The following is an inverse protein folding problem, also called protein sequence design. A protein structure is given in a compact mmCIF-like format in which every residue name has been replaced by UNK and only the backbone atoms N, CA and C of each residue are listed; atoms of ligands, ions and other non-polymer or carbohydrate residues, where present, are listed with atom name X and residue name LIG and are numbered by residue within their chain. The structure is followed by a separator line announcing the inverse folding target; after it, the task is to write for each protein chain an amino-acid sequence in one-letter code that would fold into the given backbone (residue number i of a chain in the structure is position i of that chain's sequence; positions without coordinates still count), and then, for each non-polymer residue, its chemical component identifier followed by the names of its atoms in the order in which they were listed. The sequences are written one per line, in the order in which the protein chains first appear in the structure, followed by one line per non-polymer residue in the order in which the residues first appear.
data_IF_654926308971
#
_entry.id   IF_654926308971
#
_cell.length_a   1.000
_cell.length_b   1.000
_cell.length_c   1.000
_cell.angle_alpha   90.00
_cell.angle_beta   90.00
_cell.angle_gamma   90.00
#
_symmetry.space_group_name_H-M   'P 1'
#
loop_
_entity.id
_entity.type
_entity.pdbx_description
1 polymer ?
#
# COMPACT_ATOMS: atom_id res chain seq x y z
N UNK A 1 17.88 8.25 -10.50
CA UNK A 1 16.75 8.09 -10.80
C UNK A 1 15.44 9.27 -10.88
N UNK A 2 15.35 9.70 -9.19
CA UNK A 2 14.37 11.00 -9.17
C UNK A 2 13.95 11.66 -10.18
N UNK A 3 15.02 12.34 -11.10
CA UNK A 3 15.09 12.91 -11.76
C UNK A 3 14.13 12.49 -13.39
N UNK A 4 13.68 10.87 -13.00
CA UNK A 4 12.78 10.82 -14.31
C UNK A 4 11.48 10.80 -13.70
N UNK A 5 11.54 11.25 -12.59
CA UNK A 5 10.05 11.65 -11.96
C UNK A 5 8.62 10.08 -12.21
N UNK A 6 9.19 8.99 -12.08
CA UNK A 6 8.76 7.82 -12.44
C UNK A 6 8.03 7.38 -11.49
N UNK A 7 6.52 6.67 -11.74
CA UNK A 7 6.12 5.66 -11.46
C UNK A 7 6.11 4.04 -11.67
N UNK A 8 6.81 3.45 -10.60
CA UNK A 8 7.00 1.72 -10.81
C UNK A 8 5.54 1.04 -10.00
N UNK A 9 5.22 0.84 -11.62
CA UNK A 9 4.25 -0.38 -11.43
C UNK A 9 4.93 -1.95 -10.47
N UNK A 10 4.97 -2.38 -9.21
CA UNK A 10 4.94 -3.22 -8.65
C UNK A 10 4.56 -4.42 -8.74
N UNK A 11 4.78 -5.48 -9.17
CA UNK A 11 3.92 -6.94 -9.04
C UNK A 11 3.91 -7.38 -7.68
N UNK A 12 3.41 -8.17 -7.18
CA UNK A 12 2.56 -9.06 -6.05
C UNK A 12 3.91 -8.45 -5.04
N UNK A 13 3.42 -7.92 -4.00
CA UNK A 13 3.81 -8.09 -2.86
C UNK A 13 3.07 -8.80 -1.60
N UNK A 14 2.13 -8.96 -1.59
CA UNK A 14 0.95 -9.55 -0.77
C UNK A 14 0.50 -8.66 -0.01
N UNK A 15 0.74 -7.57 -0.01
CA UNK A 15 0.58 -5.84 0.87
C UNK A 15 0.63 -4.85 -0.23
N UNK A 16 -0.80 -4.02 -0.20
CA UNK A 16 -0.83 -3.10 -0.53
C UNK A 16 -0.13 -1.55 -0.23
N UNK A 17 0.63 -1.56 -1.15
CA UNK A 17 1.70 -0.56 -0.59
C UNK A 17 1.80 0.57 -1.69
N UNK A 18 2.36 1.69 -1.17
CA UNK A 18 2.68 3.29 -2.04
C UNK A 18 3.73 3.83 -1.34
N UNK A 19 4.77 3.36 -1.71
CA UNK A 19 6.47 4.08 -1.25
C UNK A 19 7.30 4.95 -1.92
N UNK A 20 7.34 6.06 -1.54
CA UNK A 20 8.54 7.15 -2.32
C UNK A 20 9.91 6.49 -1.74
N UNK A 21 11.05 6.05 -2.95
CA UNK A 21 12.15 6.02 -2.38
C UNK A 21 13.05 7.65 -2.60
N UNK A 22 14.07 7.76 -1.70
CA UNK A 22 14.29 9.28 -1.45
C UNK A 22 15.66 9.16 -2.82
N UNK A 23 15.39 10.08 -3.76
CA UNK A 23 15.94 9.97 -4.67
C UNK A 23 15.90 8.77 -5.81
N UNK A 24 14.83 8.33 -5.44
CA UNK A 24 14.05 7.51 -6.83
C UNK A 24 12.78 7.41 -6.95
N UNK A 25 12.24 6.53 -7.38
CA UNK A 25 10.78 6.62 -7.98
C UNK A 25 9.58 6.57 -6.72
N UNK A 26 8.25 6.82 -7.34
CA UNK A 26 7.47 6.42 -6.16
C UNK A 26 6.65 5.08 -6.73
N UNK A 27 6.76 4.01 -5.88
CA UNK A 27 6.67 2.84 -6.49
C UNK A 27 5.18 2.28 -5.73
N UNK A 28 4.19 2.02 -6.56
CA UNK A 28 2.76 1.78 -6.09
C UNK A 28 3.24 -0.18 -6.58
N UNK A 29 2.72 -1.14 -5.34
CA UNK A 29 1.97 -2.47 -5.21
C UNK A 29 0.84 -2.46 -5.13
N UNK A 30 0.08 -2.71 -6.07
CA UNK A 30 -1.29 -3.16 -5.84
C UNK A 30 -1.80 -4.27 -4.55
N UNK A 31 -2.78 -4.59 -4.33
CA UNK A 31 -3.24 -5.37 -3.42
C UNK A 31 -3.03 -7.53 -4.64
N UNK A 32 -2.33 -7.85 -3.68
CA UNK A 32 -2.72 -9.57 -4.59
C UNK A 32 -3.96 -9.69 -4.67
N UNK A 33 -4.24 -10.29 -5.61
CA UNK A 33 -5.56 -11.09 -6.41
C UNK A 33 -6.10 -12.22 -5.28
N UNK A 34 -5.18 -12.91 -4.88
CA UNK A 34 -5.45 -13.97 -3.70
C UNK A 34 -4.31 -14.35 -3.50
N UNK A 35 -3.81 -14.58 -1.50
CA UNK A 35 -2.48 -15.08 -1.32
C UNK A 35 -2.81 -16.23 -0.18
N UNK A 36 -2.27 -16.94 0.59
CA UNK A 36 -2.69 -17.70 1.54
C UNK A 36 -1.26 -16.75 2.50
N UNK A 37 -0.24 -16.54 1.85
CA UNK A 37 0.69 -16.12 2.86
C UNK A 37 0.86 -14.78 3.14
N UNK A 38 0.92 -14.48 3.95
CA UNK A 38 -0.21 -13.14 4.85
C UNK A 38 1.87 -12.05 5.38
N UNK A 39 1.16 -10.88 4.57
CA UNK A 39 2.82 -10.15 4.80
C UNK A 39 2.10 -8.97 5.53
N UNK A 40 2.59 -8.13 6.79
CA UNK A 40 2.43 -6.93 7.22
C UNK A 40 3.62 -6.15 7.18
N UNK A 41 2.87 -4.76 7.90
CA UNK A 41 3.71 -3.97 8.13
C UNK A 41 3.56 -3.10 9.26
N UNK A 42 3.92 -3.11 10.43
CA UNK A 42 3.25 -2.88 11.66
C UNK A 42 4.87 -2.24 12.70
N UNK A 43 5.48 -0.78 11.81
CA UNK A 43 6.41 -0.78 12.53
C UNK A 43 6.54 -0.01 14.20
N UNK A 44 7.37 -0.33 14.81
CA UNK A 44 7.66 -0.49 16.13
C UNK A 44 8.97 0.03 16.56
N UNK A 45 8.82 1.17 16.91
CA UNK A 45 8.17 2.44 16.98
C UNK A 45 7.32 2.59 15.68
N UNK A 46 5.98 3.83 15.87
CA UNK A 46 5.77 4.14 14.93
C UNK A 46 6.91 5.32 14.02
N UNK A 47 6.28 5.10 12.28
CA UNK A 47 7.28 5.81 11.88
C UNK A 47 7.23 7.75 12.18
N UNK A 48 8.15 7.98 12.31
CA UNK A 48 8.40 9.57 12.21
C UNK A 48 7.39 9.98 10.91
N UNK A 49 7.41 11.52 10.90
CA UNK A 49 6.68 12.20 9.78
C UNK A 49 4.91 11.19 9.52
N UNK A 50 4.20 10.89 10.62
CA UNK A 50 3.06 10.13 10.26
C UNK A 50 2.28 11.11 8.77
N UNK A 51 1.76 10.12 8.28
CA UNK A 51 0.75 10.22 7.33
C UNK A 51 -0.67 10.49 7.96
N UNK A 52 -1.52 10.35 6.58
CA UNK A 52 -3.31 10.23 7.42
C UNK A 52 -3.42 8.96 7.72
N UNK A 53 -2.96 7.96 7.91
CA UNK A 53 -3.43 6.71 7.90
C UNK A 53 -2.18 5.92 8.89
N UNK A 54 -2.34 4.47 9.87
CA UNK A 54 -1.26 3.96 10.59
C UNK A 54 -0.37 3.62 9.80
N UNK A 55 0.63 3.39 10.33
CA UNK A 55 2.15 2.46 9.65
C UNK A 55 2.37 3.36 8.53
N UNK A 56 1.77 4.86 8.12
CA UNK A 56 2.60 5.41 7.12
C UNK A 56 3.65 6.61 7.84
N UNK A 57 4.71 7.38 6.92
CA UNK A 57 5.81 8.11 7.42
C UNK A 57 6.78 7.51 7.09
N UNK A 58 8.29 8.15 7.59
CA UNK A 58 9.19 8.11 6.70
C UNK A 58 9.92 6.81 7.55
N UNK A 59 10.52 5.69 6.92
CA UNK A 59 10.63 4.27 6.86
C UNK A 59 12.36 4.63 6.42
N UNK A 60 13.55 3.88 7.30
CA UNK A 60 14.81 3.56 6.84
C UNK A 60 14.72 2.25 7.10
N UNK A 61 15.43 1.10 5.67
CA UNK A 61 14.88 -0.59 5.95
C UNK A 61 15.89 -0.99 6.56
N UNK A 62 16.54 -2.08 6.71
CA UNK A 62 17.20 -2.62 7.48
C UNK A 62 19.05 -2.50 6.39
N UNK A 63 18.73 -2.36 5.08
CA UNK A 63 19.91 -2.22 4.31
C UNK A 63 19.99 -0.45 3.96
N UNK A 64 19.59 0.48 5.46
CA UNK A 64 19.90 1.97 5.13
C UNK A 64 19.21 2.32 3.77
N UNK A 65 18.45 1.72 3.26
CA UNK A 65 17.48 2.27 1.85
C UNK A 65 16.20 3.40 2.72
N UNK A 66 16.43 4.95 2.47
CA UNK A 66 15.32 5.62 2.97
C UNK A 66 14.35 6.18 2.21
N UNK A 67 13.33 6.04 2.59
CA UNK A 67 11.91 6.16 1.78
C UNK A 67 10.83 6.44 2.68
N UNK A 68 9.87 6.98 2.09
CA UNK A 68 8.53 7.28 2.83
C UNK A 68 7.33 6.29 2.29
N UNK A 69 6.57 5.85 3.43
CA UNK A 69 5.42 4.88 3.29
C UNK A 69 4.16 5.78 3.25
N UNK A 70 3.81 5.92 1.91
CA UNK A 70 2.50 7.15 1.67
C UNK A 70 1.42 6.38 2.11
N UNK A 71 0.99 4.88 1.65
CA UNK A 71 -0.17 4.28 2.22
C UNK A 71 0.82 2.92 2.11
N UNK A 72 -0.51 2.42 2.82
CA UNK A 72 -0.38 0.86 3.46
C UNK A 72 -1.10 -0.07 4.07
N UNK A 73 -1.93 -0.72 3.30
CA UNK A 73 -2.79 -1.75 3.75
C UNK A 73 -2.77 -3.18 4.15
N UNK A 74 -2.75 -3.06 5.79
CA UNK A 74 -2.42 -4.86 6.36
C UNK A 74 -3.93 -5.29 6.82
N UNK A 75 -3.35 -6.52 6.82
CA UNK A 75 -4.72 -7.78 7.30
C UNK A 75 -5.83 -7.03 8.27
N UNK A 76 -6.77 -7.28 8.50
CA UNK A 76 -7.46 -6.90 8.96
C UNK A 76 -7.70 -8.05 10.66
N UNK A 77 -6.46 -8.22 10.91
CA UNK A 77 -6.70 -8.81 12.30
C UNK A 77 -4.80 -8.14 12.81
N UNK A 78 -4.78 -8.43 14.68
CA UNK A 78 -3.61 -8.48 14.55
C UNK A 78 -2.70 -9.73 14.60
N UNK A 79 -1.78 -9.39 13.66
CA UNK A 79 -0.87 -10.63 13.36
C UNK A 79 -0.14 -11.51 14.23
N UNK A 80 -0.01 -11.08 15.31
CA UNK A 80 0.49 -11.40 16.14
C UNK A 80 -0.20 -12.02 17.28
N UNK A 81 -1.29 -11.80 17.48
CA UNK A 81 -2.37 -12.58 17.90
C UNK A 81 -2.52 -13.51 17.27
N UNK A 82 -2.91 -13.87 15.56
CA UNK A 82 -3.32 -14.50 14.86
C UNK A 82 -2.53 -15.48 14.99
N UNK A 83 -0.91 -15.46 14.83
CA UNK A 83 0.52 -16.09 14.71
C UNK A 83 0.03 -17.11 16.29
N UNK A 84 -0.06 -16.47 17.07
CA UNK A 84 0.25 -16.56 19.05
C UNK A 84 -0.77 -17.79 18.77
N UNK A 85 -2.33 -17.48 18.35
CA UNK A 85 -3.48 -18.90 18.30
C UNK A 85 -3.27 -19.88 17.53
N UNK A 86 -2.70 -19.78 16.00
CA UNK A 86 -2.74 -20.77 15.32
C UNK A 86 -1.28 -21.27 14.58
N UNK A 87 -0.32 -20.48 15.24
CA UNK A 87 1.38 -21.04 14.90
C UNK A 87 1.99 -20.69 13.68
N UNK A 88 1.00 -20.24 12.85
CA UNK A 88 1.55 -19.77 11.79
C UNK A 88 1.16 -18.78 11.04
N UNK A 89 1.43 -17.65 10.59
CA UNK A 89 0.93 -16.72 9.35
C UNK A 89 0.26 -16.63 8.67
N UNK A 90 -0.32 -17.51 8.08
CA UNK A 90 -1.48 -18.19 6.44
C UNK A 90 -2.68 -17.95 7.19
N UNK A 91 -3.44 -16.66 5.98
CA UNK A 91 -4.51 -16.67 6.42
C UNK A 91 -5.45 -17.04 5.15
N UNK A 92 -6.04 -18.12 5.22
CA UNK A 92 -7.12 -18.46 3.78
C UNK A 92 -8.30 -17.64 4.12
N UNK A 93 -8.77 -17.43 5.07
CA UNK A 93 -10.06 -16.40 5.13
C UNK A 93 -9.79 -15.19 4.27
N UNK A 94 -10.62 -15.21 3.35
CA UNK A 94 -10.52 -13.25 2.36
C UNK A 94 -11.02 -12.75 2.74
N UNK A 95 -11.94 -12.78 3.67
CA UNK A 95 -12.34 -11.58 4.52
C UNK A 95 -11.53 -10.77 6.01
N UNK A 96 -10.34 -11.65 6.00
CA UNK A 96 -9.99 -11.28 7.31
C UNK A 96 -8.50 -10.52 6.55
N UNK A 97 -8.29 -10.29 5.21
CA UNK A 97 -7.18 -9.48 4.00
C UNK A 97 -7.42 -8.50 3.60
N UNK A 98 -6.42 -8.61 2.85
CA UNK A 98 -6.80 -6.57 2.09
C UNK A 98 -6.19 -7.54 0.50
N UNK A 99 -6.79 -8.37 0.57
CA UNK A 99 -7.29 -8.46 -0.69
C UNK A 99 -7.49 -8.33 -2.17
N UNK A 100 -7.09 -7.91 -3.67
CA UNK A 100 -8.06 -6.94 -4.28
C UNK A 100 -7.09 -6.93 -5.74
N UNK A 101 -7.51 -5.43 -5.84
CA UNK A 101 -7.24 -5.50 -6.93
C UNK A 101 -6.35 -3.47 -7.04
N UNK A 102 -5.46 -2.93 -7.71
CA UNK A 102 -4.80 -1.62 -7.90
C UNK A 102 -5.29 -1.25 -9.35
N UNK A 103 -5.51 0.08 -9.21
CA UNK A 103 -5.73 0.93 -10.30
C UNK A 103 -4.91 2.32 -10.00
N UNK A 104 -4.51 2.51 -11.36
CA UNK A 104 -3.56 4.12 -11.29
C UNK A 104 -4.29 4.74 -12.07
N UNK A 105 -4.67 5.68 -12.08
CA UNK A 105 -5.35 6.96 -13.23
C UNK A 105 -4.52 8.34 -13.28
N UNK A 106 -4.26 8.18 -14.60
CA UNK A 106 -2.74 9.09 -15.20
C UNK A 106 -4.02 10.11 -15.97
N UNK A 107 -4.25 11.49 -15.12
CA UNK A 107 -4.89 12.39 -15.75
C UNK A 107 -3.56 13.71 -16.43
N UNK A 108 -3.26 14.03 -17.59
CA UNK A 108 -2.61 14.70 -18.07
C UNK A 108 -2.95 15.74 -18.06
N UNK A 109 -4.41 15.86 -18.39
CA UNK A 109 -4.76 17.49 -18.08
C UNK A 109 -4.42 18.46 -17.20
N UNK A 110 -4.59 17.70 -15.63
CA UNK A 110 -3.95 18.05 -14.46
C UNK A 110 -2.94 17.65 -13.89
N UNK A 111 -2.17 16.77 -14.82
CA UNK A 111 -0.74 16.27 -14.49
C UNK A 111 -1.23 15.95 -12.79
N UNK A 112 -1.86 14.82 -12.90
CA UNK A 112 -2.02 13.63 -11.39
C UNK A 112 -2.06 12.16 -11.69
N UNK A 113 -1.60 12.03 -10.89
CA UNK A 113 -1.53 9.91 -10.76
C UNK A 113 -2.70 10.05 -9.45
N UNK A 114 -3.64 9.27 -9.97
CA UNK A 114 -4.43 8.92 -8.84
C UNK A 114 -4.20 7.12 -8.42
N UNK A 115 -3.63 7.02 -7.91
CA UNK A 115 -3.20 5.37 -7.06
C UNK A 115 -4.36 5.37 -6.04
N UNK A 116 -5.02 4.03 -6.34
CA UNK A 116 -6.20 3.30 -5.52
C UNK A 116 -5.71 1.63 -5.30
N UNK A 117 -5.82 1.69 -4.45
CA UNK A 117 -5.89 -0.11 -3.99
C UNK A 117 -7.40 -0.53 -3.26
N UNK A 118 -7.91 -1.53 -3.88
CA UNK A 118 -9.45 -1.79 -3.85
C UNK A 118 -9.47 -3.05 -3.53
N UNK A 119 -10.37 -3.68 -2.45
CA UNK A 119 -11.02 -5.13 -1.94
C UNK A 119 -11.40 -5.85 -3.32
N UNK A 120 -11.58 -7.11 -3.41
CA UNK A 120 -11.77 -8.24 -4.69
C UNK A 120 -13.25 -7.65 -4.57
N UNK A 121 -14.63 -7.46 -3.63
CA UNK A 121 -15.37 -7.51 -3.33
C UNK A 121 -16.12 -6.38 -3.08
N UNK A 122 -14.85 -5.08 -3.88
CA UNK A 122 -15.82 -3.96 -3.97
C UNK A 122 -15.72 -3.31 -5.79
N UNK A 123 -17.00 -3.09 -6.18
CA UNK A 123 -17.43 -2.72 -7.43
C UNK A 123 -16.54 -1.05 -7.25
N UNK A 124 -15.65 -0.29 -7.70
CA UNK A 124 -15.56 0.53 -8.00
C UNK A 124 -16.11 2.07 -8.88
N UNK A 125 -16.88 1.07 -9.55
CA UNK A 125 -18.15 2.30 -10.24
C UNK A 125 -19.46 2.17 -8.90
N UNK A 126 -19.63 1.26 -7.80
CA UNK A 126 -20.97 1.64 -7.37
C UNK A 126 -20.87 2.93 -6.70
N UNK A 127 -22.06 3.04 -6.08
CA UNK A 127 -22.53 4.30 -5.43
C UNK A 127 -21.74 4.34 -4.10
N UNK A 128 -21.45 5.09 -3.46
CA UNK A 128 -20.55 5.31 -1.54
C UNK A 128 -19.15 4.25 -1.77
N UNK A 129 -18.82 3.78 -2.89
CA UNK A 129 -17.92 2.69 -3.07
C UNK A 129 -16.83 3.18 -2.37
N UNK A 130 -15.78 2.93 -1.64
CA UNK A 130 -14.44 3.24 -0.90
C UNK A 130 -13.26 2.37 -1.27
N UNK A 131 -11.83 2.79 -1.83
CA UNK A 131 -10.89 1.62 -1.76
C UNK A 131 -10.34 1.74 -0.38
N UNK A 132 -9.65 1.19 -0.25
CA UNK A 132 -8.89 1.06 1.62
C UNK A 132 -8.03 1.80 1.81
N UNK A 133 -8.51 1.98 3.77
CA UNK A 133 -7.62 3.35 3.89
C UNK A 133 -6.43 3.40 3.43
N UNK A 134 -6.20 4.64 3.31
CA UNK A 134 -5.08 5.47 2.93
C UNK A 134 -5.11 5.13 0.71
N UNK A 135 -6.09 5.21 0.30
CA UNK A 135 -6.34 5.72 -0.95
C UNK A 135 -7.76 6.40 -1.35
N UNK A 136 -8.22 7.05 -2.21
CA UNK A 136 -7.22 7.33 -3.24
C UNK A 136 -5.83 8.13 -2.83
N UNK A 137 -4.77 7.54 -3.34
CA UNK A 137 -3.54 8.73 -2.80
C UNK A 137 -3.16 9.18 -4.17
N UNK A 138 -3.38 11.13 -3.94
CA UNK A 138 -3.01 11.47 -5.69
C UNK A 138 -1.13 12.57 -5.18
N UNK A 139 -0.92 12.25 -6.35
CA UNK A 139 0.25 12.88 -6.82
C UNK A 139 0.10 13.53 -7.78
N UNK A 140 1.10 14.58 -7.91
CA UNK A 140 1.33 15.89 -9.05
C UNK A 140 2.40 14.92 -10.30
N UNK A 141 2.04 15.14 -11.53
CA UNK A 141 3.40 14.97 -11.96
C UNK A 141 4.69 15.18 -11.57
N UNK A 142 5.02 16.23 -10.63
CA UNK A 142 6.33 16.85 -10.33
C UNK A 142 6.00 16.62 -8.64
N UNK A 143 5.50 15.46 -8.04
CA UNK A 143 5.41 14.72 -6.91
C UNK A 143 5.84 13.37 -6.82
N UNK A 144 5.90 13.11 -8.31
CA UNK A 144 5.95 11.53 -8.86
C UNK A 144 8.13 11.23 -8.78
#
# INVERSE_FOLDING_TARGET
MADAKAVVLAGDTHLPSLVRHVGGPVQFCGPAGGTTYTRWFTPKPPLPNPGSTPNTGDFTDAYKNVSKVLAVSNVRVDINTWINAYGQPYIGDQALKEEGYGILKINTVNRTHTFQAWRFDVDPLASGAKPMAGWPYVLSFDNV
#
